data_IF_314316555874
#
_entry.id   IF_314316555874
#
_cell.length_a   1.000
_cell.length_b   1.000
_cell.length_c   1.000
_cell.angle_alpha   90.00
_cell.angle_beta   90.00
_cell.angle_gamma   90.00
#
_symmetry.space_group_name_H-M   'P 1'
#
loop_
_entity.id
_entity.type
_entity.pdbx_description
1 polymer ?
#
# COMPACT_ATOMS: atom_id res chain seq x y z
N UNK A 1 14.03 -39.81 -41.19
CA UNK A 1 13.65 -38.38 -40.92
C UNK A 1 15.03 -37.80 -40.29
N UNK A 2 15.15 -36.37 -40.82
CA UNK A 2 16.16 -35.52 -40.48
C UNK A 2 15.00 -34.42 -39.94
N UNK A 3 16.03 -33.79 -38.77
CA UNK A 3 15.32 -33.02 -37.69
C UNK A 3 15.24 -31.68 -38.09
N UNK A 4 14.48 -31.00 -37.81
CA UNK A 4 14.88 -29.52 -38.53
C UNK A 4 15.22 -28.35 -37.36
N UNK A 5 16.48 -27.60 -37.61
CA UNK A 5 17.07 -27.03 -37.03
C UNK A 5 16.29 -25.40 -36.28
N UNK A 6 15.60 -25.33 -35.98
CA UNK A 6 15.18 -23.72 -35.71
C UNK A 6 15.99 -22.85 -34.81
N UNK A 7 15.76 -22.08 -36.00
CA UNK A 7 17.06 -20.21 -35.49
C UNK A 7 15.97 -19.35 -34.28
N UNK A 8 16.92 -19.24 -33.21
CA UNK A 8 15.93 -18.36 -32.57
C UNK A 8 16.35 -16.98 -32.38
N UNK A 9 15.22 -16.25 -33.01
CA UNK A 9 15.78 -14.82 -33.20
C UNK A 9 15.77 -14.36 -32.02
N UNK A 10 16.37 -13.94 -31.45
CA UNK A 10 17.29 -12.88 -30.23
C UNK A 10 16.54 -11.57 -30.40
N UNK A 11 15.15 -11.50 -29.29
CA UNK A 11 14.28 -9.88 -29.50
C UNK A 11 15.22 -9.44 -28.76
N UNK A 12 15.49 -8.45 -29.14
CA UNK A 12 16.89 -7.47 -28.19
C UNK A 12 15.67 -6.51 -27.92
N UNK A 13 15.46 -7.11 -26.91
CA UNK A 13 14.57 -6.04 -25.94
C UNK A 13 14.71 -4.53 -25.82
N UNK A 14 14.05 -3.72 -26.88
CA UNK A 14 14.24 -1.93 -26.85
C UNK A 14 13.92 -1.31 -25.67
N UNK A 15 14.54 -1.19 -24.64
CA UNK A 15 14.97 -0.34 -23.47
C UNK A 15 16.01 0.03 -23.89
N UNK A 16 15.65 1.07 -24.69
CA UNK A 16 16.59 1.92 -25.04
C UNK A 16 16.83 3.01 -23.55
N UNK A 17 18.26 2.91 -23.26
CA UNK A 17 18.31 3.46 -21.77
C UNK A 17 18.29 5.24 -22.61
N UNK A 18 17.48 6.09 -22.05
CA UNK A 18 16.86 6.72 -21.84
C UNK A 18 17.92 7.59 -20.97
N UNK A 19 18.83 8.41 -21.33
CA UNK A 19 19.57 9.47 -20.63
C UNK A 19 19.08 10.24 -19.67
N UNK A 20 19.08 10.66 -18.34
CA UNK A 20 17.80 11.12 -17.75
C UNK A 20 17.98 12.57 -17.76
N UNK A 21 16.98 13.12 -18.17
CA UNK A 21 16.91 14.60 -18.35
C UNK A 21 16.84 15.79 -17.54
N UNK A 22 17.56 16.70 -17.23
CA UNK A 22 17.87 17.68 -16.33
C UNK A 22 16.86 17.91 -15.20
N UNK A 23 16.05 18.11 -15.61
CA UNK A 23 14.57 17.94 -14.79
C UNK A 23 14.23 16.32 -13.79
N UNK A 24 14.52 15.43 -14.25
CA UNK A 24 14.98 14.35 -13.74
C UNK A 24 16.13 14.62 -12.72
N UNK A 25 16.83 14.86 -13.02
CA UNK A 25 18.05 15.18 -12.50
C UNK A 25 18.32 16.19 -10.87
N UNK A 26 17.52 17.07 -11.19
CA UNK A 26 16.64 18.12 -10.56
C UNK A 26 15.85 17.77 -9.43
N UNK A 27 14.96 16.65 -9.64
CA UNK A 27 13.51 16.18 -8.92
C UNK A 27 14.69 15.17 -7.98
N UNK A 28 15.65 14.83 -8.66
CA UNK A 28 16.63 13.57 -7.76
C UNK A 28 17.39 14.26 -6.49
N UNK A 29 18.03 15.43 -7.44
CA UNK A 29 18.74 16.33 -5.72
C UNK A 29 17.47 16.96 -5.05
N UNK A 30 16.40 17.39 -5.89
CA UNK A 30 15.56 18.05 -4.84
C UNK A 30 14.89 17.14 -3.42
N UNK A 31 14.70 15.63 -3.82
CA UNK A 31 14.48 14.73 -3.26
C UNK A 31 15.22 14.48 -2.18
N UNK A 32 16.92 14.43 -2.25
CA UNK A 32 18.18 14.18 -1.71
C UNK A 32 18.64 15.59 -0.51
N UNK A 33 17.37 16.62 -0.73
CA UNK A 33 17.61 18.04 0.00
C UNK A 33 16.36 17.51 0.84
N UNK A 34 16.10 16.67 1.57
CA UNK A 34 15.22 16.52 2.98
C UNK A 34 16.17 17.34 4.12
N UNK A 35 16.23 17.98 4.69
CA UNK A 35 17.22 18.37 6.00
C UNK A 35 16.84 16.65 6.84
N UNK A 36 17.24 16.10 6.33
CA UNK A 36 17.80 15.22 8.03
C UNK A 36 18.41 15.42 8.78
N UNK A 37 18.52 16.39 9.64
CA UNK A 37 19.05 16.68 11.17
C UNK A 37 18.05 17.29 12.20
N UNK A 38 17.48 17.12 12.53
CA UNK A 38 17.18 16.94 14.15
C UNK A 38 18.13 15.76 14.93
N UNK A 39 19.09 16.27 15.48
CA UNK A 39 19.89 15.42 16.55
C UNK A 39 18.69 15.34 17.34
N UNK A 40 18.59 13.74 17.66
CA UNK A 40 17.26 13.30 19.08
C UNK A 40 18.48 12.20 19.15
N UNK A 41 19.01 12.99 20.18
CA UNK A 41 19.74 12.13 21.45
C UNK A 41 18.42 10.77 21.80
N UNK A 42 18.51 9.35 22.45
CA UNK A 42 17.24 8.64 22.74
C UNK A 42 16.52 9.35 23.85
N UNK A 43 16.93 10.48 24.50
CA UNK A 43 15.79 11.38 25.26
C UNK A 43 15.14 11.78 24.16
N UNK A 44 15.46 12.62 23.26
CA UNK A 44 15.28 13.64 22.19
C UNK A 44 13.96 12.53 21.24
N UNK A 45 14.28 11.78 21.05
CA UNK A 45 13.51 10.71 19.89
C UNK A 45 12.62 10.29 21.03
N UNK A 46 12.26 10.48 22.32
CA UNK A 46 11.72 9.30 23.00
C UNK A 46 10.52 10.67 23.09
N UNK A 47 11.03 11.62 23.84
CA UNK A 47 10.39 12.87 24.17
C UNK A 47 9.41 13.65 22.82
N UNK A 48 9.93 13.29 21.67
CA UNK A 48 9.14 13.65 20.49
C UNK A 48 8.11 12.53 20.31
N UNK A 49 8.36 11.16 20.45
CA UNK A 49 7.32 10.01 20.04
C UNK A 49 6.15 10.39 20.97
N UNK A 50 6.70 11.01 22.51
CA UNK A 50 5.98 11.16 23.84
C UNK A 50 4.70 12.89 22.96
N UNK A 51 5.59 13.32 22.52
CA UNK A 51 4.38 14.77 22.63
C UNK A 51 4.26 15.17 20.94
N UNK A 52 4.95 14.40 20.17
CA UNK A 52 4.39 15.09 18.65
C UNK A 52 3.87 13.38 18.19
N UNK A 53 4.32 12.41 17.98
CA UNK A 53 4.00 11.04 17.63
C UNK A 53 2.26 10.56 17.99
N UNK A 54 2.77 10.77 19.92
CA UNK A 54 1.51 10.37 20.51
C UNK A 54 -0.04 11.21 20.43
N UNK A 55 -0.01 12.78 20.77
CA UNK A 55 -1.19 13.75 20.21
C UNK A 55 -1.08 14.26 18.57
N UNK A 56 -0.58 13.49 17.50
CA UNK A 56 -0.77 13.75 16.73
C UNK A 56 -1.82 11.87 15.70
N UNK A 57 -0.78 11.13 16.55
CA UNK A 57 -1.66 9.96 16.71
C UNK A 57 -3.64 9.60 17.10
N UNK A 58 -3.30 10.59 18.09
CA UNK A 58 -4.41 10.85 19.30
C UNK A 58 -5.03 11.45 18.43
N UNK A 59 -4.97 12.40 17.56
CA UNK A 59 -5.59 13.77 16.93
C UNK A 59 -6.29 12.93 15.52
N UNK A 60 -5.13 12.14 15.07
CA UNK A 60 -5.81 11.37 13.97
C UNK A 60 -6.74 10.29 14.20
N UNK A 61 -6.43 9.71 15.45
CA UNK A 61 -7.61 8.60 15.80
C UNK A 61 -9.03 9.82 16.46
N UNK A 62 -9.10 10.36 16.81
CA UNK A 62 -10.12 11.77 16.82
C UNK A 62 -10.76 11.69 15.59
N UNK A 63 -10.29 11.79 14.72
CA UNK A 63 -10.07 12.94 13.80
C UNK A 63 -10.79 11.52 12.75
N UNK A 64 -10.62 9.85 12.94
CA UNK A 64 -10.88 8.88 11.86
C UNK A 64 -12.45 9.28 11.93
N UNK A 65 -12.75 9.53 10.92
CA UNK A 65 -13.95 9.39 10.04
C UNK A 65 -14.53 7.84 10.13
N UNK A 66 -15.70 7.29 10.28
CA UNK A 66 -15.81 5.74 9.81
C UNK A 66 -16.11 6.15 8.42
N UNK A 67 -15.83 6.07 7.09
CA UNK A 67 -15.85 5.61 5.91
C UNK A 67 -17.00 4.60 5.81
N UNK A 68 -18.59 5.77 5.73
CA UNK A 68 -19.52 4.84 4.88
C UNK A 68 -19.43 3.80 3.77
N UNK A 69 -19.84 2.55 3.94
CA UNK A 69 -19.78 1.54 2.77
C UNK A 69 -20.99 1.36 2.14
N UNK A 70 -21.97 2.45 2.78
CA UNK A 70 -23.36 1.54 2.41
C UNK A 70 -23.56 1.65 0.91
N UNK A 71 -24.26 0.96 0.51
CA UNK A 71 -24.02 0.47 -1.49
C UNK A 71 -23.13 0.57 -2.15
N UNK A 72 -21.57 0.10 -1.17
CA UNK A 72 -20.68 -0.04 -1.77
C UNK A 72 -20.16 -1.83 -1.72
N UNK A 73 -19.44 -2.29 -2.71
CA UNK A 73 -18.93 -3.73 -2.81
C UNK A 73 -17.59 -3.51 -2.05
N UNK A 74 -17.82 -4.75 -1.58
CA UNK A 74 -16.64 -4.41 -0.87
C UNK A 74 -16.13 -6.37 -0.67
N UNK A 75 -15.28 -6.38 -0.62
CA UNK A 75 -14.50 -8.05 -1.27
C UNK A 75 -13.65 -8.66 -0.02
N UNK A 76 -13.97 -9.57 0.61
CA UNK A 76 -13.66 -10.21 1.98
C UNK A 76 -12.95 -11.26 1.45
N UNK A 77 -11.17 -11.58 1.97
CA UNK A 77 -10.51 -12.37 1.70
C UNK A 77 -11.09 -13.32 2.89
N UNK A 78 -10.88 -14.92 3.01
CA UNK A 78 -10.94 -15.40 4.34
C UNK A 78 -11.96 -15.31 5.15
N UNK A 79 -13.05 -14.99 3.98
CA UNK A 79 -14.55 -14.69 5.18
C UNK A 79 -14.98 -15.69 5.35
N UNK A 80 -14.74 -17.07 5.05
CA UNK A 80 -15.39 -18.26 5.08
C UNK A 80 -15.85 -18.60 7.23
N UNK A 81 -14.79 -18.35 7.36
CA UNK A 81 -14.79 -18.80 8.98
C UNK A 81 -14.43 -17.18 9.94
N UNK A 82 -14.82 -17.20 11.16
CA UNK A 82 -13.84 -16.92 12.14
C UNK A 82 -14.23 -15.60 11.79
N UNK A 83 -13.13 -14.58 12.30
CA UNK A 83 -13.24 -12.74 11.88
C UNK A 83 -13.74 -12.63 11.05
N UNK A 84 -13.79 -13.15 9.31
CA UNK A 84 -13.66 -12.86 8.68
C UNK A 84 -15.21 -12.67 7.99
N UNK A 85 -16.03 -13.99 8.52
CA UNK A 85 -17.45 -14.46 8.63
C UNK A 85 -18.06 -13.75 9.16
N UNK A 86 -17.50 -12.95 10.55
CA UNK A 86 -18.51 -11.61 11.18
C UNK A 86 -17.89 -10.36 10.76
N UNK A 87 -17.13 -9.99 10.43
CA UNK A 87 -16.90 -8.60 9.32
C UNK A 87 -17.83 -8.78 8.05
N UNK A 88 -17.78 -9.99 7.55
CA UNK A 88 -18.84 -10.12 6.34
C UNK A 88 -19.96 -9.68 6.84
N UNK A 89 -20.31 -10.54 8.06
CA UNK A 89 -22.18 -10.11 8.36
C UNK A 89 -22.34 -8.82 8.81
N UNK A 90 -21.31 -8.12 9.73
CA UNK A 90 -21.45 -7.05 10.11
C UNK A 90 -21.80 -5.51 9.02
N UNK A 91 -20.45 -5.67 7.97
CA UNK A 91 -20.37 -5.15 6.65
C UNK A 91 -21.67 -5.64 5.64
N UNK A 92 -22.60 -6.73 5.83
CA UNK A 92 -23.76 -6.56 5.05
C UNK A 92 -25.00 -6.24 5.33
N UNK A 93 -24.80 -6.53 7.00
CA UNK A 93 -26.18 -6.44 7.31
C UNK A 93 -26.37 -5.10 8.53
N UNK A 94 -24.94 -4.71 8.32
CA UNK A 94 -25.20 -3.76 9.59
C UNK A 94 -24.81 -1.99 8.69
N UNK A 95 -23.90 -2.42 7.51
CA UNK A 95 -23.44 -1.35 6.92
C UNK A 95 -24.08 -1.50 5.51
N UNK A 96 -24.73 -1.78 5.36
CA UNK A 96 -25.68 -2.10 3.82
C UNK A 96 -24.40 -2.49 2.97
N UNK A 97 -23.43 -2.93 3.04
CA UNK A 97 -22.28 -3.37 1.96
C UNK A 97 -23.06 -4.25 1.29
N UNK A 98 -22.41 -4.12 -0.51
CA UNK A 98 -22.57 -5.41 -0.82
C UNK A 98 -21.53 -6.37 -1.02
N UNK A 99 -21.51 -7.41 -0.18
CA UNK A 99 -20.04 -8.37 0.43
C UNK A 99 -20.10 -9.75 -0.72
N UNK A 100 -18.66 -9.47 -1.30
CA UNK A 100 -18.25 -10.89 -2.09
C UNK A 100 -17.31 -11.37 -0.92
N UNK A 101 -17.45 -12.46 -1.00
CA UNK A 101 -16.47 -13.69 0.03
C UNK A 101 -15.76 -14.39 -1.28
N UNK A 102 -14.53 -14.33 -1.36
CA UNK A 102 -13.26 -15.13 -1.76
C UNK A 102 -12.72 -16.09 -0.57
N UNK A 103 -12.68 -17.13 -0.52
CA UNK A 103 -12.09 -18.19 0.35
C UNK A 103 -11.43 -19.25 -0.92
N UNK A 104 -10.32 -20.04 -0.32
CA UNK A 104 -9.94 -21.08 -0.89
C UNK A 104 -10.76 -22.00 -0.53
N UNK A 105 -10.83 -23.27 -1.45
CA UNK A 105 -11.64 -24.38 -1.22
C UNK A 105 -10.62 -25.66 -1.20
N UNK A 106 -11.00 -25.74 0.03
CA UNK A 106 -10.30 -27.57 0.87
C UNK A 106 -11.56 -28.47 0.46
#
# INVERSE_FOLDING_TARGET
>A
MPMSTMSMTVVQNAAMQSEPTADDISVFIHIENVPERIFYSSIGMFLHVLFVAGPLDFWYWIRSSLKSVNGRTVVITGGASGIGKRLAELLAIRFGAKVAILDINE
#
